data_IF_339900095764
#
_entry.id   IF_339900095764
#
_cell.length_a   1.000
_cell.length_b   1.000
_cell.length_c   1.000
_cell.angle_alpha   90.00
_cell.angle_beta   90.00
_cell.angle_gamma   90.00
#
_symmetry.space_group_name_H-M   'P 1'
#
loop_
_entity.id
_entity.type
_entity.pdbx_description
1 polymer ?
#
# COMPACT_ATOMS: atom_id res chain seq x y z
N UNK A 1 10.86 -0.56 22.21
CA UNK A 1 10.77 0.48 21.31
C UNK A 1 9.17 -0.02 20.49
N UNK A 2 8.38 0.60 20.94
CA UNK A 2 6.72 0.24 20.21
C UNK A 2 7.31 1.45 19.20
N UNK A 3 7.02 0.95 17.80
CA UNK A 3 7.43 1.72 16.38
C UNK A 3 6.44 2.12 16.38
N UNK A 4 6.02 3.53 16.15
CA UNK A 4 5.06 4.27 15.16
C UNK A 4 3.83 3.17 14.75
N UNK A 5 2.39 3.35 14.70
CA UNK A 5 1.87 2.86 13.48
C UNK A 5 1.70 3.44 12.27
N UNK A 6 1.63 4.46 11.94
CA UNK A 6 1.50 5.74 10.94
C UNK A 6 2.92 5.95 10.86
N UNK A 7 3.12 5.59 9.73
CA UNK A 7 4.42 6.26 8.41
C UNK A 7 4.51 7.08 8.04
N UNK A 8 3.73 7.74 7.75
CA UNK A 8 3.99 8.55 6.51
C UNK A 8 2.14 10.25 6.64
N UNK A 9 2.11 11.11 7.14
CA UNK A 9 1.49 11.70 7.00
C UNK A 9 0.89 12.78 5.76
N UNK A 10 0.31 12.93 4.99
CA UNK A 10 0.06 13.61 3.47
C UNK A 10 -1.00 14.70 3.34
N UNK A 11 -0.81 16.09 2.81
CA UNK A 11 -1.69 16.71 2.30
C UNK A 11 -1.90 16.82 1.13
N UNK A 12 -3.08 17.40 0.96
CA UNK A 12 -3.44 17.49 -0.77
C UNK A 12 -4.59 18.41 -1.29
N UNK A 13 -4.34 19.57 -1.81
CA UNK A 13 -5.69 20.13 -1.88
C UNK A 13 -5.69 20.59 -3.21
N UNK A 14 -7.02 20.01 -4.24
CA UNK A 14 -6.94 19.76 -5.25
C UNK A 14 -7.22 21.38 -6.02
N UNK A 15 -6.55 22.13 -7.06
CA UNK A 15 -7.06 23.37 -7.87
C UNK A 15 -7.19 23.41 -9.33
N UNK A 16 -7.97 22.02 -9.72
CA UNK A 16 -8.46 21.84 -10.58
C UNK A 16 -9.43 19.91 -10.31
N UNK A 17 -10.33 20.01 -10.95
CA UNK A 17 -10.70 18.85 -10.62
C UNK A 17 -9.74 17.67 -11.97
N UNK A 18 -9.21 16.69 -11.04
CA UNK A 18 -8.76 15.65 -11.45
C UNK A 18 -8.72 14.37 -11.11
N UNK A 19 -8.19 13.30 -12.14
CA UNK A 19 -7.99 12.42 -11.91
C UNK A 19 -6.71 11.84 -11.64
N UNK A 20 -7.23 10.99 -10.08
CA UNK A 20 -5.82 10.80 -9.43
C UNK A 20 -5.37 9.11 -9.47
N UNK A 21 -4.72 8.58 -9.55
CA UNK A 21 -4.15 6.97 -9.93
C UNK A 21 -4.15 6.77 -8.22
N UNK A 22 -4.10 5.44 -7.75
CA UNK A 22 -3.69 5.42 -6.28
C UNK A 22 -2.94 3.66 -6.73
N UNK A 23 -1.98 3.43 -6.49
CA UNK A 23 -1.32 2.17 -6.47
C UNK A 23 -1.26 1.32 -5.51
N UNK A 24 -1.43 -0.04 -5.84
CA UNK A 24 -1.50 -1.38 -4.83
C UNK A 24 0.26 -0.95 -3.85
N UNK A 25 0.19 -0.83 -2.55
CA UNK A 25 1.61 -0.19 -1.85
C UNK A 25 0.97 -1.04 -0.70
N UNK A 26 0.10 -2.10 -0.72
CA UNK A 26 -0.14 -3.19 1.11
C UNK A 26 -0.14 -2.17 2.21
N UNK A 27 -0.36 -0.85 2.03
CA UNK A 27 -0.59 0.19 3.42
C UNK A 27 -2.06 0.68 2.98
N UNK A 28 -2.93 1.40 4.14
CA UNK A 28 -3.79 1.51 4.00
C UNK A 28 -4.10 2.97 4.78
N UNK A 29 -5.03 3.73 4.28
CA UNK A 29 -4.62 5.32 4.60
C UNK A 29 -6.16 5.32 5.76
N UNK A 30 -5.82 6.00 6.66
CA UNK A 30 -7.07 6.85 7.69
C UNK A 30 -7.16 8.51 6.22
N UNK A 31 -8.22 8.29 5.72
CA UNK A 31 -8.24 9.91 5.42
C UNK A 31 -9.50 10.83 5.48
N UNK A 32 -8.68 11.86 5.73
CA UNK A 32 -10.22 12.74 6.31
C UNK A 32 -10.52 13.15 4.56
N UNK A 33 -11.80 13.67 4.19
CA UNK A 33 -11.53 14.56 2.78
C UNK A 33 -12.33 15.78 2.98
N UNK A 34 -12.22 16.63 2.98
CA UNK A 34 -13.10 18.01 2.77
C UNK A 34 -13.15 18.93 1.23
N UNK A 35 -14.48 18.38 1.10
CA UNK A 35 -14.54 18.88 -0.35
C UNK A 35 -15.18 20.72 -0.13
N UNK A 36 -15.05 21.64 -0.85
CA UNK A 36 -14.83 23.20 -1.24
C UNK A 36 -16.87 23.25 -0.42
N UNK A 37 -17.59 22.77 -0.18
CA UNK A 37 -18.93 22.83 0.01
C UNK A 37 -19.61 21.52 -0.05
N UNK A 38 -19.07 21.05 0.72
CA UNK A 38 -19.63 19.76 1.73
C UNK A 38 -19.20 19.33 3.01
N UNK A 39 -20.01 18.48 3.50
CA UNK A 39 -19.64 17.97 4.48
C UNK A 39 -18.29 16.85 4.69
N UNK A 40 -17.25 17.36 5.86
CA UNK A 40 -16.14 16.73 5.92
C UNK A 40 -16.50 15.03 5.69
N UNK A 41 -16.09 13.87 4.89
CA UNK A 41 -15.79 12.69 4.97
C UNK A 41 -14.29 12.07 5.58
N UNK A 42 -14.73 10.85 6.42
CA UNK A 42 -13.55 10.09 6.88
C UNK A 42 -14.11 9.09 6.28
N UNK A 43 -12.69 8.22 5.75
CA UNK A 43 -12.62 6.78 5.18
C UNK A 43 -11.38 6.13 5.15
N UNK A 44 -11.31 4.79 5.71
CA UNK A 44 -10.22 3.77 5.94
C UNK A 44 -9.88 3.53 4.12
N UNK A 45 -9.10 3.71 3.54
CA UNK A 45 -8.86 3.59 2.27
C UNK A 45 -8.47 1.59 2.39
N UNK A 46 -9.36 1.41 0.79
CA UNK A 46 -9.02 -0.38 1.23
C UNK A 46 -7.75 -1.15 1.06
N UNK A 47 -7.68 -1.90 1.49
CA UNK A 47 -6.07 -2.68 0.93
C UNK A 47 -6.22 -2.91 -0.74
N UNK A 48 -5.16 -2.01 -1.85
CA UNK A 48 -5.83 -2.14 -3.04
C UNK A 48 -5.09 -3.09 -3.12
N UNK A 49 -5.68 -4.26 -4.25
CA UNK A 49 -5.27 -5.33 -4.89
C UNK A 49 -4.78 -5.00 -6.39
N UNK A 50 -4.69 -4.01 -6.92
CA UNK A 50 -4.87 -2.95 -8.30
C UNK A 50 -4.83 -1.90 -8.46
N UNK A 51 -4.38 -0.91 -9.07
CA UNK A 51 -4.70 0.37 -9.33
C UNK A 51 -6.16 0.74 -9.25
N UNK A 52 -6.18 2.02 -9.01
CA UNK A 52 -7.62 2.49 -9.02
C UNK A 52 -7.80 3.96 -9.29
N UNK A 53 -8.18 4.40 -10.47
CA UNK A 53 -8.50 5.86 -10.49
C UNK A 53 -9.49 6.39 -9.52
N UNK A 54 -9.30 7.85 -8.49
CA UNK A 54 -9.87 8.13 -8.18
C UNK A 54 -10.40 9.89 -8.46
N UNK A 55 -11.70 10.10 -8.75
CA UNK A 55 -11.92 12.07 -9.24
C UNK A 55 -11.71 12.69 -8.11
N UNK A 56 -11.60 13.44 -8.00
CA UNK A 56 -11.55 14.69 -7.41
C UNK A 56 -11.70 16.20 -7.63
N UNK A 57 -12.50 16.32 -7.32
CA UNK A 57 -13.09 17.52 -7.49
C UNK A 57 -12.05 19.44 -6.97
N UNK A 58 -12.33 19.94 -7.90
CA UNK A 58 -11.69 21.51 -6.97
C UNK A 58 -11.72 21.45 -5.90
N UNK A 59 -10.99 22.23 -5.34
CA UNK A 59 -11.40 22.62 -3.99
C UNK A 59 -11.29 21.31 -2.85
N UNK A 60 -11.19 20.60 -2.94
CA UNK A 60 -11.31 19.45 -2.28
C UNK A 60 -9.62 19.03 -1.32
N UNK A 61 -9.94 19.23 0.04
CA UNK A 61 -8.69 19.16 0.51
C UNK A 61 -8.63 17.66 0.95
N UNK A 62 -7.71 16.96 1.52
CA UNK A 62 -7.15 15.95 2.30
C UNK A 62 -6.42 16.05 3.15
N UNK A 63 -6.29 14.82 4.35
CA UNK A 63 -5.33 14.69 4.84
C UNK A 63 -5.38 13.51 5.60
N UNK A 64 -4.35 12.72 5.12
CA UNK A 64 -4.28 11.32 5.02
C UNK A 64 -3.29 11.04 6.05
N UNK A 65 -3.21 9.75 6.81
CA UNK A 65 -2.63 9.09 8.09
C UNK A 65 -2.15 7.61 7.22
N UNK A 66 -1.02 7.54 6.64
CA UNK A 66 -0.69 6.19 6.06
C UNK A 66 0.20 5.37 7.08
N UNK A 67 -0.80 4.24 7.27
CA UNK A 67 -0.30 2.88 8.03
C UNK A 67 0.18 2.72 7.62
N UNK A 68 1.15 1.43 8.82
CA UNK A 68 2.09 0.14 8.32
C UNK A 68 0.84 -1.01 7.75
N UNK A 69 1.25 -1.76 6.89
CA UNK A 69 0.71 -2.97 6.51
C UNK A 69 0.19 -3.45 7.46
N UNK A 70 -0.55 -4.61 7.57
CA UNK A 70 -1.42 -5.19 8.13
C UNK A 70 -1.87 -4.50 9.32
N UNK A 71 -1.78 -3.04 9.41
CA UNK A 71 -2.88 -2.15 10.80
C UNK A 71 -4.44 -2.68 10.73
N UNK A 72 -4.49 -2.87 12.26
CA UNK A 72 -6.05 -3.06 12.52
C UNK A 72 -6.37 -1.92 12.87
N UNK A 73 -7.55 -1.60 12.07
CA UNK A 73 -8.72 -0.53 12.37
C UNK A 73 -9.94 -0.58 13.49
N UNK A 74 -10.03 -1.75 13.89
CA UNK A 74 -11.10 -2.25 14.93
C UNK A 74 -11.28 -1.00 16.29
N UNK A 75 -9.91 -0.40 16.53
CA UNK A 75 -10.34 0.54 17.81
C UNK A 75 -10.97 1.58 17.44
N UNK A 76 -10.71 1.98 16.35
CA UNK A 76 -10.88 3.76 15.45
C UNK A 76 -12.54 3.76 15.46
N UNK A 77 -13.14 5.09 16.08
CA UNK A 77 -14.44 5.73 15.77
C UNK A 77 -14.31 6.61 14.71
N UNK A 78 -14.78 6.82 13.36
CA UNK A 78 -15.03 7.41 12.31
C UNK A 78 -15.48 8.60 13.19
N UNK A 79 -16.81 8.90 13.67
CA UNK A 79 -17.25 9.34 14.13
C UNK A 79 -16.16 10.85 15.03
N UNK A 80 -15.74 10.35 15.78
CA UNK A 80 -14.41 10.82 17.03
C UNK A 80 -13.57 11.53 15.83
N UNK A 81 -12.89 11.19 15.03
CA UNK A 81 -12.53 11.51 14.35
C UNK A 81 -12.69 13.10 13.51
N UNK A 82 -14.53 12.48 13.01
CA UNK A 82 -15.02 13.58 11.82
C UNK A 82 -15.14 15.19 12.98
N UNK A 83 -15.36 14.58 14.34
CA UNK A 83 -15.40 15.88 15.22
C UNK A 83 -14.58 16.77 15.11
N UNK A 84 -12.95 16.03 15.50
CA UNK A 84 -11.73 16.71 15.96
C UNK A 84 -10.69 16.83 14.16
N UNK A 85 -11.53 16.88 13.20
CA UNK A 85 -10.80 16.65 11.90
C UNK A 85 -10.04 17.90 11.89
N UNK A 86 -9.88 18.40 12.35
CA UNK A 86 -9.42 20.19 12.48
C UNK A 86 -7.84 20.33 13.24
N UNK A 87 -7.94 19.02 13.97
CA UNK A 87 -7.09 19.03 15.23
C UNK A 87 -5.56 17.78 14.86
N UNK A 88 -4.64 18.29 14.24
CA UNK A 88 -4.40 17.15 13.13
C UNK A 88 -2.88 16.36 14.46
N UNK A 89 -2.73 17.29 15.62
CA UNK A 89 -2.01 16.59 16.83
C UNK A 89 -2.78 15.75 17.35
N UNK A 90 -4.24 16.13 17.65
CA UNK A 90 -4.83 14.91 18.37
C UNK A 90 -5.41 14.02 17.46
N UNK A 91 -5.41 13.85 16.06
CA UNK A 91 -5.93 13.01 14.95
C UNK A 91 -5.10 11.84 15.17
N UNK A 92 -3.21 12.31 14.70
CA UNK A 92 -2.03 11.38 14.69
C UNK A 92 -2.11 10.79 16.20
N UNK A 93 -2.34 11.33 17.44
CA UNK A 93 -2.19 10.59 18.79
C UNK A 93 -3.39 9.83 18.88
N UNK A 94 -4.84 10.15 18.05
CA UNK A 94 -5.85 9.06 18.06
C UNK A 94 -5.52 8.18 17.08
N UNK A 95 -5.40 8.06 16.35
CA UNK A 95 -5.26 7.13 15.17
C UNK A 95 -3.95 6.45 15.75
N UNK A 96 -2.96 6.67 16.48
CA UNK A 96 -1.74 5.60 16.64
C UNK A 96 -2.49 4.78 18.07
N UNK A 97 -3.01 5.81 19.21
CA UNK A 97 -3.57 4.68 19.84
C UNK A 97 -5.33 3.60 19.86
N UNK A 98 -5.25 3.77 18.62
CA UNK A 98 -6.71 3.16 18.41
C UNK A 98 -6.31 2.03 17.29
N UNK A 99 -5.29 2.28 16.75
CA UNK A 99 -5.17 1.15 15.67
C UNK A 99 -3.56 0.55 16.39
N UNK A 100 -3.36 -0.90 15.33
CA UNK A 100 -2.66 -1.92 16.18
C UNK A 100 -1.96 -2.82 14.79
N UNK A 101 -0.97 -3.15 15.05
CA UNK A 101 0.12 -4.03 14.10
C UNK A 101 -0.11 -5.16 14.95
N UNK A 102 0.29 -6.31 14.48
CA UNK A 102 0.82 -7.46 15.28
C UNK A 102 2.13 -7.83 14.51
N UNK A 103 2.83 -7.72 15.82
CA UNK A 103 4.29 -7.96 15.21
C UNK A 103 5.10 -9.02 14.77
N UNK A 104 4.08 -10.12 14.97
CA UNK A 104 4.92 -11.50 13.92
C UNK A 104 4.03 -10.91 12.36
N UNK A 105 3.18 -10.85 12.47
CA UNK A 105 2.62 -10.48 11.34
C UNK A 105 3.29 -9.50 10.07
N UNK A 106 4.15 -8.34 11.00
CA UNK A 106 4.70 -7.73 10.67
C UNK A 106 6.18 -7.62 10.15
N UNK A 107 7.17 -8.29 11.10
CA UNK A 107 8.24 -9.08 11.00
C UNK A 107 7.77 -10.50 9.65
N UNK A 108 7.05 -11.00 9.46
CA UNK A 108 6.73 -11.62 8.35
C UNK A 108 6.39 -11.24 7.11
N UNK A 109 5.72 -10.24 6.85
CA UNK A 109 5.64 -9.41 5.85
C UNK A 109 7.16 -8.97 5.84
N UNK A 110 7.60 -8.16 6.33
CA UNK A 110 8.79 -7.67 6.16
C UNK A 110 9.62 -8.93 5.67
N UNK A 111 9.78 -10.33 5.98
CA UNK A 111 10.83 -11.68 5.40
C UNK A 111 10.13 -11.59 3.90
N UNK A 112 8.65 -11.81 3.99
CA UNK A 112 8.06 -11.99 2.50
C UNK A 112 8.61 -10.63 1.49
N UNK A 113 9.09 -9.24 1.91
CA UNK A 113 9.43 -8.73 1.20
C UNK A 113 11.04 -8.84 0.44
N UNK A 114 11.61 -8.94 1.79
CA UNK A 114 13.04 -8.80 1.19
C UNK A 114 13.52 -10.15 0.59
N UNK A 115 13.03 -11.51 0.93
CA UNK A 115 13.18 -13.06 0.00
C UNK A 115 12.61 -13.01 -0.75
N UNK A 116 13.45 -13.02 -2.08
CA UNK A 116 12.35 -13.57 -3.07
C UNK A 116 12.55 -14.97 -2.87
N UNK A 117 10.95 -15.78 -3.09
CA UNK A 117 11.22 -16.98 -2.49
C UNK A 117 10.16 -17.71 -2.80
N UNK A 118 9.75 -18.78 -2.40
CA UNK A 118 8.55 -19.50 -2.34
C UNK A 118 8.09 -19.80 -0.51
N UNK A 119 7.03 -19.79 -0.55
CA UNK A 119 6.10 -19.88 0.65
C UNK A 119 6.96 -20.72 1.47
N UNK A 120 7.60 -22.02 1.04
CA UNK A 120 8.16 -23.16 1.84
C UNK A 120 9.37 -22.16 2.41
N UNK A 121 9.62 -22.04 1.65
CA UNK A 121 11.47 -21.28 2.45
C UNK A 121 10.91 -20.19 2.90
N UNK A 122 9.80 -19.39 3.29
CA UNK A 122 9.42 -17.90 4.00
C UNK A 122 9.32 -18.98 5.38
N UNK A 123 8.28 -19.91 5.32
CA UNK A 123 7.71 -20.81 6.52
C UNK A 123 8.96 -21.76 7.22
N UNK A 124 9.78 -21.77 6.42
CA UNK A 124 11.25 -22.57 7.07
C UNK A 124 11.81 -21.34 7.95
N UNK A 125 11.96 -20.43 7.12
CA UNK A 125 12.89 -19.08 7.79
C UNK A 125 12.38 -18.89 9.10
N UNK A 126 11.00 -18.89 8.95
CA UNK A 126 10.11 -17.99 10.53
C UNK A 126 10.43 -19.33 11.11
N UNK A 127 10.44 -20.53 11.00
CA UNK A 127 10.49 -21.59 11.61
C UNK A 127 8.84 -21.93 12.18
N UNK A 128 8.00 -22.03 11.30
CA UNK A 128 6.39 -22.12 11.35
C UNK A 128 6.02 -22.98 10.16
N UNK A 129 4.62 -23.62 10.22
CA UNK A 129 4.11 -24.72 8.99
C UNK A 129 3.86 -23.48 8.19
N UNK A 130 3.42 -24.10 6.52
CA UNK A 130 2.66 -23.27 5.58
C UNK A 130 1.15 -22.71 6.14
N UNK A 131 0.52 -24.07 7.08
CA UNK A 131 -0.56 -23.64 7.55
C UNK A 131 -0.80 -22.46 8.38
N UNK A 132 0.27 -22.49 9.01
CA UNK A 132 0.45 -21.20 10.59
C UNK A 132 0.53 -19.93 9.46
N UNK A 133 1.49 -19.95 9.04
CA UNK A 133 1.21 -18.80 7.70
C UNK A 133 0.47 -18.30 7.60
N UNK A 134 -0.35 -18.88 6.29
CA UNK A 134 -1.09 -18.41 5.28
C UNK A 134 -2.31 -18.22 6.41
N UNK A 135 -2.92 -18.62 7.60
CA UNK A 135 -4.33 -18.68 8.09
C UNK A 135 -3.45 -17.38 9.33
N UNK A 136 -2.15 -16.84 9.17
CA UNK A 136 -2.14 -15.62 10.35
C UNK A 136 -2.28 -14.41 9.68
N UNK A 137 -1.62 -14.47 7.43
CA UNK A 137 -1.61 -13.70 7.30
C UNK A 137 -3.25 -13.53 6.80
N UNK A 138 -4.06 -14.03 6.36
CA UNK A 138 -5.25 -14.35 6.37
C UNK A 138 -6.51 -13.73 6.95
N UNK A 139 -6.04 -14.19 8.24
CA UNK A 139 -6.80 -13.25 10.20
C UNK A 139 -6.52 -11.70 9.44
N UNK A 140 -5.25 -11.85 9.82
CA UNK A 140 -4.57 -10.23 9.85
C UNK A 140 -4.78 -8.97 8.70
N UNK A 141 -4.54 -9.79 7.75
CA UNK A 141 -4.43 -8.84 6.03
C UNK A 141 -5.67 -8.81 5.59
N UNK A 142 -6.61 -10.02 5.41
CA UNK A 142 -7.49 -10.74 4.86
C UNK A 142 -7.08 -11.28 3.52
N UNK A 143 -5.76 -11.33 2.97
CA UNK A 143 -5.02 -11.14 1.92
C UNK A 143 -4.17 -12.43 2.06
N UNK A 144 -4.01 -13.61 1.10
CA UNK A 144 -3.00 -14.63 0.95
C UNK A 144 -1.55 -14.29 1.14
N UNK A 145 -0.63 -15.29 1.65
CA UNK A 145 0.92 -15.12 1.40
C UNK A 145 1.63 -14.86 -0.34
N UNK A 146 0.63 -15.50 -1.21
CA UNK A 146 1.03 -15.59 -2.28
C UNK A 146 0.66 -13.84 -2.48
N UNK A 147 -0.61 -13.28 -2.67
CA UNK A 147 -0.79 -11.62 -2.86
C UNK A 147 0.55 -10.71 -2.25
N UNK A 148 0.88 -11.14 -1.21
CA UNK A 148 1.78 -10.14 -0.62
C UNK A 148 3.26 -10.70 -1.57
N UNK A 149 3.50 -12.07 -1.40
CA UNK A 149 4.75 -12.00 -2.73
C UNK A 149 4.75 -11.60 -3.88
N UNK A 150 3.53 -11.21 -4.73
CA UNK A 150 3.31 -11.33 -5.85
C UNK A 150 3.00 -9.59 -6.06
N UNK A 151 3.11 -9.00 -4.59
CA UNK A 151 2.68 -7.40 -4.65
C UNK A 151 4.29 -6.66 -4.37
N UNK A 152 5.41 -7.67 -3.52
CA UNK A 152 6.45 -7.02 -3.03
C UNK A 152 7.29 -7.48 -4.17
N UNK A 153 7.05 -8.22 -5.05
CA UNK A 153 7.54 -8.65 -6.54
C UNK A 153 7.12 -7.80 -7.35
N UNK A 154 5.98 -7.01 -8.17
CA UNK A 154 5.62 -6.48 -9.04
C UNK A 154 6.22 -5.11 -8.56
N UNK A 155 6.28 -4.42 -7.32
CA UNK A 155 6.72 -3.46 -7.13
C UNK A 155 7.94 -3.18 -7.11
N UNK A 156 9.10 -4.10 -6.69
CA UNK A 156 10.33 -3.91 -6.73
C UNK A 156 10.76 -3.77 -8.47
N UNK A 157 9.49 -4.96 -9.34
CA UNK A 157 10.46 -4.95 -10.97
C UNK A 157 9.96 -3.65 -11.28
N UNK A 158 8.64 -3.14 -10.89
CA UNK A 158 8.44 -1.45 -11.16
C UNK A 158 9.63 -0.55 -10.86
N UNK A 159 10.26 -0.69 -9.65
CA UNK A 159 11.40 -0.06 -9.33
C UNK A 159 12.32 -0.33 -10.31
N UNK A 160 12.81 -1.19 -10.52
CA UNK A 160 13.80 -1.84 -11.58
C UNK A 160 13.69 -1.45 -12.99
N UNK A 161 12.36 -1.45 -13.21
CA UNK A 161 12.18 -1.09 -14.95
C UNK A 161 12.50 0.32 -14.94
N UNK A 162 11.69 1.70 -13.68
CA UNK A 162 12.59 2.80 -13.59
C UNK A 162 13.60 2.81 -13.74
N UNK A 163 14.70 2.42 -13.51
CA UNK A 163 16.14 2.74 -12.79
C UNK A 163 17.36 2.21 -13.81
N UNK A 164 16.61 0.99 -14.61
CA UNK A 164 17.43 0.18 -14.80
C UNK A 164 17.20 0.32 -17.00
N UNK A 165 15.77 0.11 -17.29
CA UNK A 165 15.31 0.24 -18.73
C UNK A 165 15.54 -1.32 -19.31
N UNK A 166 16.34 -1.92 -18.53
CA UNK A 166 16.32 -3.33 -19.81
C UNK A 166 15.50 -4.37 -19.08
N UNK A 167 14.18 -4.67 -20.11
CA UNK A 167 12.92 -5.44 -19.82
C UNK A 167 13.41 -6.78 -19.53
N UNK A 168 14.37 -7.23 -20.33
CA UNK A 168 14.68 -8.27 -20.83
C UNK A 168 15.17 -9.52 -19.64
N UNK A 169 16.37 -8.77 -19.22
CA UNK A 169 17.35 -9.03 -18.17
C UNK A 169 16.58 -8.70 -16.41
N UNK A 170 15.58 -8.06 -16.25
CA UNK A 170 14.72 -7.45 -15.42
C UNK A 170 13.60 -8.68 -15.48
N UNK A 171 12.66 -9.52 -16.20
CA UNK A 171 11.86 -10.40 -16.32
C UNK A 171 12.46 -11.64 -15.42
N UNK A 172 13.72 -12.09 -15.43
CA UNK A 172 14.75 -13.01 -15.58
C UNK A 172 14.92 -12.64 -13.84
N UNK A 173 15.34 -11.64 -13.33
CA UNK A 173 15.98 -11.31 -12.23
C UNK A 173 14.72 -11.29 -10.96
N UNK A 174 13.78 -11.05 -11.76
CA UNK A 174 12.54 -11.28 -10.94
C UNK A 174 11.47 -12.40 -10.97
N UNK A 175 12.14 -13.14 -11.34
CA UNK A 175 11.94 -14.76 -11.58
C UNK A 175 10.10 -14.68 -12.24
N UNK A 176 10.09 -13.80 -13.61
CA UNK A 176 9.06 -14.15 -14.71
C UNK A 176 9.30 -15.36 -15.29
N UNK A 177 8.13 -15.97 -15.60
CA UNK A 177 9.06 -16.93 -17.18
C UNK A 177 8.92 -16.38 -18.49
N UNK A 178 8.83 -14.73 -18.64
CA UNK A 178 9.01 -14.02 -20.17
C UNK A 178 9.15 -12.95 -19.90
N UNK A 179 9.17 -12.00 -20.28
CA UNK A 179 8.95 -10.72 -20.52
C UNK A 179 7.61 -10.41 -20.86
N UNK A 180 6.37 -10.78 -21.46
CA UNK A 180 4.83 -10.72 -21.42
C UNK A 180 4.35 -11.25 -20.51
N UNK A 181 4.54 -11.94 -19.54
CA UNK A 181 4.24 -12.14 -18.16
C UNK A 181 4.43 -11.00 -17.75
N UNK A 182 5.87 -10.69 -17.38
CA UNK A 182 6.09 -9.79 -16.35
C UNK A 182 5.21 -8.21 -16.87
N UNK A 183 5.12 -8.09 -18.19
CA UNK A 183 4.35 -6.80 -19.04
C UNK A 183 2.67 -6.92 -18.18
N UNK A 184 2.25 -8.69 -18.16
CA UNK A 184 0.82 -8.37 -17.70
C UNK A 184 0.67 -8.40 -16.27
N UNK A 185 1.56 -9.09 -15.42
CA UNK A 185 1.36 -8.61 -14.45
C UNK A 185 1.58 -7.16 -13.84
N UNK A 186 2.47 -6.18 -14.23
CA UNK A 186 3.15 -4.89 -14.26
C UNK A 186 1.17 -4.56 -14.45
N UNK A 187 1.09 -4.81 -16.17
CA UNK A 187 -0.73 -3.69 -15.76
C UNK A 187 -1.49 -4.10 -15.07
N UNK A 188 -1.14 -5.53 -14.65
CA UNK A 188 -2.46 -6.37 -14.33
C UNK A 188 -2.78 -5.44 -12.63
N UNK A 189 -1.39 -5.02 -12.03
CA UNK A 189 -1.30 -4.51 -10.84
C UNK A 189 -1.29 -3.04 -10.72
N UNK A 190 -0.40 -2.21 -11.71
CA UNK A 190 -0.28 -1.00 -12.07
C UNK A 190 -1.19 -0.15 -12.75
N UNK A 191 -2.07 -1.24 -13.61
CA UNK A 191 -3.03 -0.19 -14.78
C UNK A 191 -1.87 0.08 -15.62
N UNK A 192 -0.98 0.47 -15.89
CA UNK A 192 0.15 0.52 -16.85
C UNK A 192 1.29 0.02 -17.74
N UNK A 193 1.33 -0.35 -18.82
CA UNK A 193 2.58 -1.36 -19.26
C UNK A 193 3.86 -0.62 -18.78
N UNK A 194 4.95 -1.70 -19.02
CA UNK A 194 6.21 -1.12 -18.50
C UNK A 194 7.10 0.01 -19.10
N UNK A 195 6.51 0.32 -20.31
CA UNK A 195 6.26 1.62 -21.50
C UNK A 195 6.00 2.70 -21.04
N UNK A 196 4.82 3.11 -20.23
CA UNK A 196 3.90 3.73 -19.61
C UNK A 196 4.70 3.92 -18.56
N UNK A 197 4.85 2.92 -17.91
CA UNK A 197 5.62 3.36 -16.11
C UNK A 197 6.63 4.28 -16.18
N UNK A 198 7.30 4.31 -17.68
CA UNK A 198 8.50 5.59 -17.82
C UNK A 198 7.78 6.88 -17.78
N UNK A 199 6.89 7.07 -17.96
CA UNK A 199 6.60 8.51 -18.39
C UNK A 199 5.58 8.69 -17.29
N UNK A 200 4.69 7.94 -16.74
CA UNK A 200 3.73 7.99 -15.55
C UNK A 200 4.35 8.47 -14.53
N UNK A 201 4.89 9.42 -14.07
CA UNK A 201 5.64 10.70 -12.55
C UNK A 201 4.43 10.25 -11.74
N UNK A 202 3.00 10.59 -12.03
CA UNK A 202 2.07 10.01 -10.65
C UNK A 202 2.39 8.73 -9.94
N UNK A 203 2.55 7.69 -10.96
CA UNK A 203 2.40 6.30 -10.32
C UNK A 203 4.65 5.90 -9.82
N UNK A 204 4.91 6.35 -10.70
CA UNK A 204 6.58 6.80 -10.15
C UNK A 204 6.66 6.76 -8.46
N UNK A 205 6.15 8.66 -8.16
CA UNK A 205 6.66 8.79 -7.11
C UNK A 205 6.06 7.99 -6.20
N UNK A 206 4.50 7.55 -6.53
CA UNK A 206 4.10 6.45 -5.24
C UNK A 206 4.90 5.19 -5.05
N UNK A 207 5.60 4.73 -6.41
CA UNK A 207 6.42 3.61 -5.88
C UNK A 207 7.26 3.47 -5.33
N UNK A 208 8.04 4.95 -4.62
CA UNK A 208 9.29 5.48 -4.04
C UNK A 208 8.85 5.58 -2.70
N UNK A 209 7.58 5.95 -2.83
CA UNK A 209 6.78 6.72 -1.35
C UNK A 209 7.46 5.03 -0.59
N UNK A 210 7.15 5.40 0.82
CA UNK A 210 6.63 4.40 2.41
C UNK A 210 5.74 3.63 1.77
N UNK A 211 6.09 2.35 2.00
CA UNK A 211 5.06 1.16 2.15
C UNK A 211 5.82 -0.29 1.80
N UNK A 212 4.90 -0.72 1.42
CA UNK A 212 5.43 -2.18 1.70
C UNK A 212 5.89 -2.51 0.31
#
# INVERSE_FOLDING_TARGET
MHQANIIEIWKSKADADKRAFVIPDGCQDVIIVQPDQASPVINISPLYTQTIAVDIEKGTEMLGFRLKPSCSFKGLDLAALKQKRFDETWLEDYIENNTQVNDNVWELLQCIRKEPGDITSIAAVLGVSIRTLQRTLKQHTSQSPLFWLRLARVRQCAKAIITSGNHSDIAYDFQYSDQAHMCREVKHWLGVTPTQLATRQDIRAQLFDEGY
#
